data_IF_440163685708
#
_entry.id   IF_440163685708
#
_cell.length_a   1.000
_cell.length_b   1.000
_cell.length_c   1.000
_cell.angle_alpha   90.00
_cell.angle_beta   90.00
_cell.angle_gamma   90.00
#
_symmetry.space_group_name_H-M   'P 1'
#
loop_
_entity.id
_entity.type
_entity.pdbx_description
1 polymer ?
#
# COMPACT_ATOMS: atom_id res chain seq x y z
N UNK A 1 -21.82 26.11 -20.39
CA UNK A 1 -20.85 26.52 -20.03
C UNK A 1 -19.56 25.93 -19.60
N UNK A 2 -17.86 25.46 -20.38
CA UNK A 2 -17.28 24.75 -20.15
C UNK A 2 -16.10 25.18 -19.14
N UNK A 3 -16.38 24.94 -17.92
CA UNK A 3 -15.48 25.32 -17.32
C UNK A 3 -14.02 25.11 -17.29
N UNK A 4 -12.77 26.09 -17.15
CA UNK A 4 -11.85 26.31 -17.44
C UNK A 4 -10.91 25.87 -16.00
N UNK A 5 -10.37 24.17 -16.49
CA UNK A 5 -10.31 23.40 -16.14
C UNK A 5 -8.21 23.83 -15.71
N UNK A 6 -8.43 24.89 -14.35
CA UNK A 6 -7.19 25.66 -14.00
C UNK A 6 -6.22 24.29 -13.29
N UNK A 7 -5.55 24.05 -14.12
CA UNK A 7 -4.56 23.03 -13.45
C UNK A 7 -2.98 24.16 -14.05
N UNK A 8 -2.15 23.70 -13.02
CA UNK A 8 -0.75 24.56 -13.13
C UNK A 8 0.29 23.71 -13.23
N UNK A 9 1.30 24.45 -14.00
CA UNK A 9 2.29 23.77 -14.27
C UNK A 9 2.75 22.58 -13.31
N UNK A 10 2.72 22.81 -11.88
CA UNK A 10 3.11 22.34 -10.57
C UNK A 10 1.82 20.62 -10.49
N UNK A 11 0.93 21.23 -11.05
CA UNK A 11 -0.59 19.91 -10.99
C UNK A 11 0.04 18.81 -12.25
N UNK A 12 0.29 19.73 -13.52
CA UNK A 12 0.63 18.39 -14.52
C UNK A 12 2.24 17.95 -14.18
N UNK A 13 2.69 18.68 -13.75
CA UNK A 13 4.55 17.85 -13.37
C UNK A 13 4.53 16.60 -12.28
N UNK A 14 3.34 17.07 -11.06
CA UNK A 14 2.78 16.10 -10.43
C UNK A 14 2.13 14.80 -10.85
N UNK A 15 1.11 15.21 -11.85
CA UNK A 15 0.59 14.38 -12.67
C UNK A 15 0.95 13.58 -13.49
N UNK A 16 2.19 13.61 -14.26
CA UNK A 16 3.21 13.21 -15.04
C UNK A 16 3.95 12.26 -14.05
N UNK A 17 4.72 12.61 -13.01
CA UNK A 17 5.58 11.86 -12.24
C UNK A 17 4.60 10.42 -11.37
N UNK A 18 3.31 10.77 -11.36
CA UNK A 18 2.44 9.83 -10.55
C UNK A 18 2.46 8.68 -11.52
N UNK A 19 2.16 9.76 -13.06
CA UNK A 19 1.75 8.09 -13.46
C UNK A 19 2.63 7.24 -14.07
N UNK A 20 3.99 7.81 -14.26
CA UNK A 20 5.22 7.24 -14.82
C UNK A 20 5.73 5.98 -13.41
N UNK A 21 5.44 6.76 -12.29
CA UNK A 21 6.09 5.65 -10.80
C UNK A 21 4.66 4.76 -10.39
N UNK A 22 3.28 4.97 -10.52
CA UNK A 22 2.69 4.01 -10.69
C UNK A 22 2.58 2.86 -11.91
N UNK A 23 2.96 3.38 -13.05
CA UNK A 23 3.28 2.48 -13.79
C UNK A 23 4.63 1.12 -13.80
N UNK A 24 5.58 2.14 -13.13
CA UNK A 24 6.72 1.18 -13.20
C UNK A 24 6.54 0.44 -11.78
N UNK A 25 5.95 0.73 -10.54
CA UNK A 25 5.38 0.03 -9.33
C UNK A 25 4.90 -1.06 -9.49
N UNK A 26 3.20 -0.85 -10.36
CA UNK A 26 2.44 -2.16 -10.65
C UNK A 26 3.02 -2.97 -12.30
N UNK A 27 3.55 -2.73 -12.85
CA UNK A 27 3.98 -3.10 -14.44
C UNK A 27 5.31 -3.10 -14.56
N UNK A 28 6.51 -2.87 -13.61
CA UNK A 28 7.35 -2.84 -13.95
C UNK A 28 8.42 -4.35 -14.05
N UNK A 29 9.28 -3.74 -14.20
CA UNK A 29 11.05 -3.44 -15.20
C UNK A 29 9.95 -2.75 -16.36
N UNK A 30 9.87 -1.35 -16.74
CA UNK A 30 9.92 -1.11 -18.15
C UNK A 30 10.39 -0.28 -18.48
N UNK A 31 11.22 0.15 -20.37
CA UNK A 31 11.97 1.14 -20.66
C UNK A 31 11.05 2.41 -20.97
N UNK A 32 11.68 3.39 -21.08
CA UNK A 32 11.07 4.84 -21.49
C UNK A 32 10.83 4.51 -22.65
N UNK A 33 10.71 3.71 -23.71
CA UNK A 33 10.11 3.31 -24.70
C UNK A 33 8.74 2.74 -24.68
N UNK A 34 8.27 2.12 -23.43
CA UNK A 34 7.49 1.31 -23.30
C UNK A 34 6.52 2.09 -22.27
N UNK A 35 7.20 3.02 -21.24
CA UNK A 35 5.98 4.27 -20.68
C UNK A 35 5.66 5.08 -21.36
N UNK A 36 5.84 5.84 -22.62
CA UNK A 36 5.55 6.52 -23.01
C UNK A 36 3.82 5.84 -23.47
N UNK A 37 3.36 5.08 -24.43
CA UNK A 37 2.35 4.87 -24.67
C UNK A 37 1.62 4.10 -23.32
N UNK A 38 1.65 3.29 -22.47
CA UNK A 38 1.36 3.29 -21.05
C UNK A 38 1.18 4.41 -20.18
N UNK A 39 1.45 5.29 -20.06
CA UNK A 39 0.89 6.59 -19.49
C UNK A 39 0.43 7.71 -20.47
N UNK A 40 0.59 7.27 -21.73
CA UNK A 40 -0.21 9.04 -22.96
C UNK A 40 1.26 9.82 -22.93
N UNK A 41 2.10 9.88 -22.37
CA UNK A 41 3.13 10.64 -22.89
C UNK A 41 4.09 10.91 -23.68
N UNK A 42 4.29 11.88 -23.97
CA UNK A 42 5.62 12.21 -25.03
C UNK A 42 7.16 11.70 -24.93
N UNK A 43 7.99 11.18 -25.69
CA UNK A 43 9.15 10.55 -25.43
C UNK A 43 10.12 11.66 -24.15
N UNK A 44 9.83 12.84 -24.89
CA UNK A 44 10.78 13.96 -24.18
C UNK A 44 10.00 14.37 -22.63
N UNK A 45 8.59 14.07 -22.34
CA UNK A 45 7.89 14.35 -21.03
C UNK A 45 8.46 13.22 -20.56
N UNK A 46 8.66 11.68 -20.67
CA UNK A 46 8.91 10.51 -19.89
C UNK A 46 10.57 10.70 -19.50
N UNK A 47 10.97 11.17 -20.33
CA UNK A 47 12.60 11.53 -20.26
C UNK A 47 12.95 12.12 -19.46
N UNK A 48 12.23 13.22 -19.39
CA UNK A 48 12.17 14.44 -18.03
C UNK A 48 11.80 14.04 -16.82
N UNK A 49 10.54 12.89 -16.70
CA UNK A 49 10.14 12.35 -15.36
C UNK A 49 11.05 11.56 -14.66
N UNK A 50 11.82 10.90 -16.27
CA UNK A 50 12.56 9.66 -15.46
C UNK A 50 13.72 10.69 -14.77
N UNK A 51 14.18 11.29 -15.17
CA UNK A 51 15.28 11.72 -14.59
C UNK A 51 15.61 12.56 -13.69
N UNK A 52 14.09 13.02 -13.19
CA UNK A 52 13.54 14.02 -11.98
C UNK A 52 12.69 12.65 -10.93
N UNK A 53 12.52 11.41 -11.10
CA UNK A 53 12.22 10.60 -10.60
C UNK A 53 14.00 9.91 -10.09
N UNK A 54 14.95 9.43 -11.12
CA UNK A 54 16.12 9.49 -10.65
C UNK A 54 16.82 10.40 -9.74
N UNK A 55 17.04 11.24 -10.14
CA UNK A 55 17.60 12.48 -9.25
C UNK A 55 17.02 12.46 -7.71
N UNK A 56 15.33 12.10 -7.44
CA UNK A 56 14.61 11.43 -6.19
C UNK A 56 14.91 10.37 -5.39
N UNK A 57 16.11 9.59 -6.09
CA UNK A 57 16.24 8.44 -5.96
C UNK A 57 14.86 7.13 -5.42
N UNK A 58 14.07 7.69 -6.15
CA UNK A 58 12.80 6.66 -6.52
C UNK A 58 12.94 5.95 -7.50
N UNK A 59 13.22 6.00 -8.47
CA UNK A 59 13.19 5.02 -9.82
C UNK A 59 15.07 4.42 -9.79
N UNK A 60 15.47 3.49 -10.18
CA UNK A 60 16.54 3.05 -10.92
C UNK A 60 16.85 2.47 -12.40
N UNK A 61 17.86 1.85 -12.42
CA UNK A 61 17.97 1.27 -13.82
C UNK A 61 18.10 -0.08 -13.79
N UNK A 62 17.23 -0.74 -14.46
CA UNK A 62 17.10 -2.17 -13.86
C UNK A 62 17.75 -3.34 -15.48
N UNK A 63 18.94 -3.14 -15.38
CA UNK A 63 19.66 -3.83 -16.43
C UNK A 63 19.41 -3.13 -18.21
N UNK A 64 19.53 -3.68 -19.00
CA UNK A 64 18.83 -3.63 -20.13
C UNK A 64 18.39 -4.78 -20.97
N UNK A 65 17.68 -4.60 -22.30
CA UNK A 65 17.44 -5.69 -22.58
C UNK A 65 17.64 -5.32 -24.76
N UNK A 66 17.65 -6.35 -24.95
CA UNK A 66 18.57 -6.10 -26.77
C UNK A 66 17.08 -5.83 -27.55
N UNK A 67 17.34 -5.28 -28.59
CA UNK A 67 16.09 -4.42 -29.31
C UNK A 67 16.34 -5.37 -30.73
N UNK A 68 14.90 -5.19 -30.96
CA UNK A 68 15.07 -5.72 -32.77
C UNK A 68 15.63 -4.88 -33.96
N UNK A 69 17.25 -4.75 -34.05
CA UNK A 69 18.07 -3.63 -34.62
C UNK A 69 18.37 -2.39 -34.27
N UNK A 70 18.25 -1.89 -32.82
CA UNK A 70 18.42 -0.86 -32.33
C UNK A 70 19.35 -0.95 -31.03
N UNK A 71 19.77 0.50 -30.69
CA UNK A 71 20.26 -0.06 -29.47
C UNK A 71 19.74 -0.60 -28.31
N UNK A 72 20.48 -1.11 -27.32
CA UNK A 72 19.88 -1.91 -26.51
C UNK A 72 18.73 -0.59 -25.09
N UNK A 73 17.97 -1.23 -24.67
CA UNK A 73 16.87 -0.63 -24.19
C UNK A 73 16.95 -0.30 -22.63
N UNK A 74 17.48 0.29 -22.07
CA UNK A 74 17.58 0.61 -20.75
C UNK A 74 16.42 0.28 -19.92
N UNK A 75 16.19 -0.74 -19.15
CA UNK A 75 14.54 -0.76 -18.39
C UNK A 75 15.07 -0.08 -16.86
N UNK A 76 14.01 0.24 -16.71
CA UNK A 76 13.58 1.04 -15.23
C UNK A 76 12.37 0.37 -14.23
N UNK A 77 12.91 0.50 -12.70
CA UNK A 77 12.31 0.30 -11.96
C UNK A 77 11.84 1.18 -11.22
N UNK A 78 11.13 0.60 -9.65
CA UNK A 78 10.97 1.64 -8.66
C UNK A 78 12.15 1.26 -7.71
N UNK A 79 13.01 2.18 -7.12
CA UNK A 79 14.10 1.79 -6.21
C UNK A 79 13.66 1.47 -4.66
N UNK A 80 14.02 0.09 -4.61
CA UNK A 80 13.44 -0.75 -3.78
C UNK A 80 13.94 -0.12 -2.45
N UNK A 81 14.70 0.56 -2.31
CA UNK A 81 15.62 1.25 -0.86
C UNK A 81 14.68 2.61 -1.05
N UNK A 82 14.04 3.31 -1.84
CA UNK A 82 13.34 4.51 -1.38
C UNK A 82 12.19 4.74 -0.44
N UNK A 83 12.22 3.51 -0.03
CA UNK A 83 10.88 3.75 0.99
C UNK A 83 10.63 2.03 2.07
N UNK A 84 10.01 2.20 2.93
CA UNK A 84 9.71 0.87 3.25
C UNK A 84 8.01 1.10 3.64
N UNK A 85 7.87 0.24 3.50
CA UNK A 85 5.78 0.06 4.37
C UNK A 85 5.87 -1.11 5.34
N UNK A 86 5.06 -1.25 6.58
CA UNK A 86 4.34 -2.14 7.49
C UNK A 86 3.47 -2.67 6.82
N UNK A 87 2.37 -4.11 6.71
CA UNK A 87 1.94 -4.50 6.73
C UNK A 87 1.18 -5.32 7.85
N UNK A 88 0.11 -4.96 8.36
CA UNK A 88 -0.25 -5.82 9.57
C UNK A 88 -1.93 -6.38 9.57
N UNK A 89 -1.76 -7.92 9.21
CA UNK A 89 -2.79 -8.63 9.17
C UNK A 89 -3.76 -8.54 10.76
N UNK A 90 -4.36 -8.37 11.32
CA UNK A 90 -5.35 -8.51 12.22
C UNK A 90 -6.11 -9.66 12.09
N UNK A 91 -6.27 -11.26 11.71
CA UNK A 91 -6.43 -12.20 11.16
C UNK A 91 -7.07 -12.79 12.47
N UNK A 92 -8.02 -13.84 12.32
CA UNK A 92 -8.80 -14.35 13.18
C UNK A 92 -7.94 -15.24 14.38
N UNK A 93 -7.24 -15.79 14.04
CA UNK A 93 -6.40 -17.14 14.88
C UNK A 93 -4.62 -16.02 15.11
N UNK A 94 -4.27 -14.87 14.73
CA UNK A 94 -3.07 -14.44 14.69
C UNK A 94 -3.22 -13.42 14.49
N UNK A 95 -2.23 -11.73 14.92
CA UNK A 95 -1.51 -11.06 14.37
C UNK A 95 -0.22 -10.80 13.33
N UNK A 96 -0.59 -10.55 12.23
CA UNK A 96 0.82 -11.15 11.58
C UNK A 96 1.37 -9.49 11.34
N UNK A 97 2.51 -9.07 11.24
CA UNK A 97 3.61 -7.82 11.01
C UNK A 97 4.47 -8.15 9.85
N UNK A 98 4.51 -7.63 9.00
CA UNK A 98 5.31 -7.46 7.52
C UNK A 98 6.12 -6.25 7.66
N UNK A 99 7.36 -6.02 7.46
CA UNK A 99 8.20 -4.94 6.85
C UNK A 99 8.57 -5.65 5.50
N UNK A 100 8.09 -4.58 4.59
CA UNK A 100 8.52 -4.64 3.19
C UNK A 100 9.26 -3.33 2.73
N UNK A 101 10.26 -3.56 1.40
CA UNK A 101 10.71 -2.58 0.79
C UNK A 101 9.42 -1.91 -0.28
N UNK A 102 9.80 -1.12 -1.43
CA UNK A 102 8.97 -0.53 -2.33
C UNK A 102 8.83 -1.08 -3.47
N UNK A 103 9.43 -2.63 -3.30
CA UNK A 103 9.49 -3.70 -4.38
C UNK A 103 8.76 -4.28 -3.83
N UNK A 104 8.02 -4.47 -2.49
CA UNK A 104 6.93 -5.18 -1.87
C UNK A 104 8.00 -6.92 -1.39
N UNK A 105 9.27 -6.58 -1.13
CA UNK A 105 10.09 -7.77 -1.07
C UNK A 105 10.18 -7.46 0.58
N UNK A 106 9.27 -8.44 0.97
CA UNK A 106 9.49 -9.16 2.91
C UNK A 106 11.07 -9.33 3.32
N UNK A 107 10.90 -7.81 4.15
CA UNK A 107 12.69 -7.78 5.05
C UNK A 107 12.58 -8.24 6.71
N UNK A 108 11.36 -8.41 7.10
CA UNK A 108 11.15 -8.59 8.15
C UNK A 108 9.77 -9.46 8.53
N UNK A 109 9.57 -10.36 9.24
CA UNK A 109 7.79 -10.70 9.88
C UNK A 109 8.32 -11.03 11.20
N UNK A 110 6.99 -11.04 12.00
CA UNK A 110 6.30 -11.66 12.63
C UNK A 110 4.95 -12.15 13.31
N UNK A 111 4.58 -12.93 13.93
CA UNK A 111 3.58 -13.61 13.80
C UNK A 111 3.06 -13.85 15.39
N UNK A 112 2.00 -13.63 16.01
CA UNK A 112 1.62 -13.40 17.52
C UNK A 112 -0.09 -14.06 17.45
N UNK A 113 0.02 -15.35 17.75
CA UNK A 113 -0.81 -16.43 17.78
C UNK A 113 -2.07 -15.82 18.94
N UNK A 114 -3.63 -15.62 18.26
CA UNK A 114 -4.55 -15.23 19.39
C UNK A 114 -5.21 -16.57 19.88
N UNK A 115 -5.69 -16.45 21.22
CA UNK A 115 -6.44 -17.22 21.99
C UNK A 115 -7.86 -16.98 21.65
N UNK A 116 -8.70 -18.07 21.51
CA UNK A 116 -10.28 -18.04 21.63
C UNK A 116 -10.66 -16.57 22.43
N UNK A 117 -10.41 -16.36 23.06
CA UNK A 117 -10.25 -15.11 24.03
C UNK A 117 -9.17 -13.94 23.75
N UNK A 118 -8.73 -13.97 22.60
CA UNK A 118 -7.30 -12.88 22.44
C UNK A 118 -8.23 -11.94 21.77
N UNK A 119 -9.00 -11.51 21.36
CA UNK A 119 -9.47 -10.39 20.89
C UNK A 119 -9.45 -8.65 22.15
N UNK A 120 -9.29 -9.23 23.19
CA UNK A 120 -9.21 -8.04 23.89
C UNK A 120 -8.32 -7.08 23.07
N UNK A 121 -9.13 -5.38 23.10
CA UNK A 121 -8.51 -4.50 22.28
C UNK A 121 -6.90 -4.20 22.47
N UNK A 122 -6.93 -4.35 23.92
CA UNK A 122 -5.26 -3.85 24.62
C UNK A 122 -4.55 -4.84 23.81
N UNK A 123 -4.82 -6.13 24.21
CA UNK A 123 -3.87 -6.94 23.93
C UNK A 123 -3.36 -7.19 22.22
N UNK A 124 -4.86 -7.02 21.20
CA UNK A 124 -4.56 -6.44 19.73
C UNK A 124 -3.80 -5.46 19.63
N UNK A 125 -3.79 -4.32 19.86
CA UNK A 125 -3.18 -2.90 19.59
C UNK A 125 -1.66 -2.88 20.71
N UNK A 126 -1.52 -3.91 21.86
CA UNK A 126 -0.20 -4.16 21.83
C UNK A 126 0.33 -5.46 21.19
N UNK A 127 0.15 -6.66 20.37
CA UNK A 127 0.44 -7.18 18.95
C UNK A 127 0.80 -6.71 18.44
N UNK A 128 0.15 -5.51 17.91
CA UNK A 128 0.42 -4.63 16.69
C UNK A 128 1.53 -4.05 16.62
N UNK A 129 1.77 -3.24 18.02
CA UNK A 129 2.59 -1.76 17.97
C UNK A 129 4.17 -2.84 18.58
N UNK A 130 3.92 -4.38 19.26
CA UNK A 130 5.41 -4.69 19.67
C UNK A 130 6.03 -5.37 18.58
N UNK A 131 4.96 -5.81 17.68
CA UNK A 131 5.32 -6.59 16.23
C UNK A 131 6.12 -5.44 15.15
N UNK A 132 5.19 -4.11 14.85
CA UNK A 132 5.95 -3.18 14.39
C UNK A 132 7.93 -3.10 15.01
N UNK A 133 7.61 -2.90 16.29
CA UNK A 133 8.83 -2.47 17.08
C UNK A 133 10.13 -3.73 16.71
N UNK A 134 9.48 -5.40 16.86
CA UNK A 134 10.20 -6.52 16.25
C UNK A 134 10.61 -6.22 14.60
N UNK A 135 9.56 -6.04 14.13
CA UNK A 135 10.18 -5.94 12.52
C UNK A 135 10.92 -5.18 11.97
N UNK A 136 11.01 -4.00 12.93
CA UNK A 136 12.24 -2.53 12.89
C UNK A 136 13.47 -2.79 13.25
N UNK A 137 13.52 -3.51 14.30
CA UNK A 137 14.18 -3.79 15.32
C UNK A 137 15.60 -5.08 14.29
N UNK A 138 14.54 -6.09 13.98
CA UNK A 138 15.01 -6.64 13.16
C UNK A 138 15.78 -6.79 11.91
N UNK A 139 14.88 -5.64 10.74
CA UNK A 139 15.54 -5.15 9.44
C UNK A 139 16.50 -4.38 9.95
N UNK A 140 16.61 -3.98 11.20
CA UNK A 140 17.63 -2.88 11.12
C UNK A 140 17.31 -1.72 10.72
N UNK A 141 15.98 -1.26 10.43
CA UNK A 141 15.21 -0.24 9.74
C UNK A 141 14.91 1.00 10.36
N UNK A 142 15.15 2.26 9.64
CA UNK A 142 14.83 3.30 10.27
C UNK A 142 13.97 3.99 10.60
N UNK A 143 13.24 4.39 11.25
CA UNK A 143 11.94 4.58 10.93
C UNK A 143 11.26 5.47 10.35
N UNK A 144 12.31 6.30 10.38
CA UNK A 144 11.93 7.39 9.52
C UNK A 144 11.85 7.38 7.78
N UNK A 145 12.57 6.12 7.36
CA UNK A 145 12.36 5.56 5.90
C UNK A 145 10.45 5.14 5.81
N UNK A 146 9.95 4.58 6.46
CA UNK A 146 8.30 4.02 6.81
C UNK A 146 7.75 4.90 6.03
N UNK A 147 6.83 4.54 5.00
CA UNK A 147 6.19 5.44 4.44
C UNK A 147 4.65 5.53 4.91
N UNK A 148 4.38 4.56 5.73
CA UNK A 148 3.26 4.34 6.35
C UNK A 148 3.04 2.60 6.78
N UNK A 149 1.50 2.60 7.94
CA UNK A 149 1.74 1.24 8.37
C UNK A 149 -0.03 1.20 7.71
N UNK A 150 0.07 0.05 7.10
CA UNK A 150 -1.39 -0.32 6.52
C UNK A 150 -1.74 -1.70 7.67
N UNK A 151 -3.05 -1.49 8.03
CA UNK A 151 -3.60 -2.47 8.80
C UNK A 151 -5.21 -3.02 8.47
N UNK A 152 -5.49 -4.03 7.91
CA UNK A 152 -6.03 -4.68 7.84
C UNK A 152 -6.73 -5.68 9.00
N UNK A 153 -8.49 -5.31 9.67
CA UNK A 153 -9.02 -5.53 10.80
C UNK A 153 -10.42 -6.09 10.39
N UNK A 154 -10.71 -7.07 11.63
CA UNK A 154 -12.29 -7.72 11.15
C UNK A 154 -12.78 -6.91 11.32
N UNK A 155 -14.02 -6.62 11.24
CA UNK A 155 -15.39 -5.56 11.26
C UNK A 155 -15.55 -4.05 10.16
N UNK A 156 -16.10 -3.20 10.28
CA UNK A 156 -16.08 -2.36 9.54
C UNK A 156 -15.65 -1.18 10.35
N UNK A 157 -14.77 -0.37 9.47
CA UNK A 157 -14.08 1.08 10.15
C UNK A 157 -14.72 2.29 9.41
N UNK A 158 -14.51 2.82 10.29
CA UNK A 158 -15.16 3.86 10.39
C UNK A 158 -13.99 5.31 10.20
N UNK A 159 -14.20 6.29 9.35
CA UNK A 159 -12.99 7.10 9.70
C UNK A 159 -14.06 8.40 10.29
N UNK A 160 -13.30 9.13 11.40
CA UNK A 160 -14.34 10.29 12.63
C UNK A 160 -12.82 11.00 11.99
N UNK A 161 -13.33 12.39 11.83
CA UNK A 161 -12.84 13.74 12.18
C UNK A 161 -12.15 13.55 13.55
N UNK A 162 -10.28 13.71 13.80
CA UNK A 162 -9.87 13.83 15.15
C UNK A 162 -9.59 12.45 15.83
N UNK A 163 -10.30 11.76 15.13
CA UNK A 163 -10.78 9.96 16.52
C UNK A 163 -9.45 9.20 15.61
N UNK A 164 -9.94 9.64 13.64
CA UNK A 164 -9.10 8.20 12.89
C UNK A 164 -9.93 7.00 12.69
N UNK A 165 -9.08 5.91 12.36
CA UNK A 165 -10.05 4.96 12.02
C UNK A 165 -10.59 4.53 13.17
N UNK A 166 -12.03 4.15 13.46
CA UNK A 166 -13.06 3.38 14.59
C UNK A 166 -13.40 2.09 14.05
N UNK A 167 -13.41 0.94 15.41
CA UNK A 167 -13.27 -0.08 14.59
C UNK A 167 -14.58 -0.71 14.87
N UNK A 168 -15.41 -1.21 14.40
CA UNK A 168 -17.32 -2.28 14.87
C UNK A 168 -17.09 -3.48 14.14
N UNK A 169 -16.52 -4.54 15.29
CA UNK A 169 -16.39 -5.79 15.09
C UNK A 169 -17.26 -6.73 16.33
N UNK A 170 -18.30 -7.00 15.86
CA UNK A 170 -18.90 -7.55 16.62
C UNK A 170 -18.87 -8.87 17.14
N UNK A 171 -18.38 -10.00 15.84
CA UNK A 171 -17.61 -10.91 16.11
C UNK A 171 -16.60 -11.02 17.00
N UNK A 172 -15.82 -9.92 17.13
CA UNK A 172 -14.97 -10.17 18.11
C UNK A 172 -15.20 -9.75 18.97
N UNK A 173 -16.34 -9.05 19.23
CA UNK A 173 -16.53 -8.08 20.81
C UNK A 173 -16.15 -6.40 20.62
N UNK A 174 -16.05 -6.35 19.78
CA UNK A 174 -15.28 -4.61 19.69
C UNK A 174 -16.79 -3.42 18.86
N UNK A 175 -16.95 -3.12 20.33
CA UNK A 175 -17.98 -1.90 19.66
C UNK A 175 -17.24 -0.44 19.76
N UNK A 176 -17.38 0.79 18.45
CA UNK A 176 -16.42 1.51 18.42
C UNK A 176 -15.54 1.95 19.23
N UNK A 177 -14.52 0.98 18.64
CA UNK A 177 -12.79 1.17 18.95
C UNK A 177 -12.39 1.76 18.36
N UNK A 178 -11.49 3.19 19.14
CA UNK A 178 -10.85 4.25 18.61
C UNK A 178 -8.83 3.06 18.12
N UNK A 179 -9.51 2.34 17.04
CA UNK A 179 -8.09 1.69 16.99
C UNK A 179 -6.99 2.62 16.43
N UNK A 180 -6.76 3.72 15.81
CA UNK A 180 -5.93 4.52 15.14
C UNK A 180 -5.23 5.57 16.40
N UNK A 181 -6.43 5.90 16.91
CA UNK A 181 -5.51 6.56 18.65
C UNK A 181 -5.05 5.87 19.67
N UNK A 182 -5.74 4.56 19.57
CA UNK A 182 -5.01 3.44 20.58
C UNK A 182 -3.51 3.36 20.32
N UNK A 183 -2.89 2.76 18.46
CA UNK A 183 -1.96 2.68 18.17
C UNK A 183 -1.29 3.38 18.63
N UNK A 184 -1.29 4.65 17.56
CA UNK A 184 -0.74 6.18 18.34
C UNK A 184 -0.22 6.38 19.49
N UNK A 185 -1.33 6.36 20.10
CA UNK A 185 -0.68 7.25 21.78
C UNK A 185 0.31 6.28 22.70
N UNK A 186 1.05 5.00 22.41
CA UNK A 186 1.79 4.25 22.60
C UNK A 186 3.22 3.65 21.79
N UNK A 187 2.74 4.45 20.64
CA UNK A 187 3.86 4.35 19.20
C UNK A 187 5.02 4.58 19.39
N UNK A 188 5.75 4.01 19.16
CA UNK A 188 7.35 4.40 18.79
C UNK A 188 7.56 5.22 17.32
N UNK A 189 6.59 5.00 16.78
CA UNK A 189 6.92 5.72 15.38
C UNK A 189 6.60 7.23 15.11
N UNK A 190 7.61 7.97 14.29
CA UNK A 190 7.16 9.60 14.29
C UNK A 190 5.44 9.64 14.37
N UNK A 191 5.20 10.87 14.51
CA UNK A 191 4.15 11.48 14.70
C UNK A 191 3.27 11.28 13.35
N UNK A 192 4.55 12.15 12.40
CA UNK A 192 4.14 12.47 10.81
C UNK A 192 4.07 10.79 9.86
N UNK A 193 3.59 9.64 10.31
CA UNK A 193 3.96 8.18 10.04
C UNK A 193 1.99 7.96 9.61
N UNK A 194 1.66 8.19 8.57
CA UNK A 194 0.53 7.60 8.66
C UNK A 194 -0.43 6.09 8.93
N UNK A 195 -1.09 6.15 9.70
CA UNK A 195 -1.65 4.85 9.42
C UNK A 195 -3.03 4.59 8.58
N UNK A 196 -3.01 3.58 7.70
CA UNK A 196 -3.97 3.19 7.02
C UNK A 196 -4.82 2.02 7.26
N UNK A 197 -5.59 2.00 8.05
CA UNK A 197 -6.39 1.07 8.99
C UNK A 197 -7.86 1.10 7.88
N UNK A 198 -7.93 -0.41 7.59
CA UNK A 198 -9.43 -0.52 6.82
C UNK A 198 -9.95 -2.12 7.22
N UNK A 199 -11.02 -2.62 6.10
CA UNK A 199 -11.63 -3.46 6.52
C UNK A 199 -10.17 -4.65 5.72
N UNK A 200 -10.47 -5.86 6.79
CA UNK A 200 -9.88 -7.04 6.00
C UNK A 200 -9.54 -7.72 4.76
N UNK A 201 -11.18 -7.76 4.67
CA UNK A 201 -11.77 -8.28 3.43
C UNK A 201 -11.63 -7.34 1.98
N UNK A 202 -11.69 -6.01 2.17
CA UNK A 202 -11.48 -4.94 1.28
C UNK A 202 -9.84 -5.00 1.13
N UNK A 203 -9.18 -4.65 2.16
CA UNK A 203 -7.46 -4.72 1.84
C UNK A 203 -6.90 -5.89 1.22
N UNK A 204 -7.55 -7.22 1.26
CA UNK A 204 -6.81 -8.57 0.50
C UNK A 204 -7.33 -8.59 -1.12
N UNK A 205 -8.60 -7.88 -1.19
CA UNK A 205 -9.55 -7.23 -2.42
C UNK A 205 -8.21 -6.79 -2.90
N UNK A 206 -7.92 -5.42 -2.42
CA UNK A 206 -6.86 -4.37 -2.91
C UNK A 206 -6.21 -5.34 -3.20
N UNK A 207 -5.56 -5.93 -2.74
CA UNK A 207 -4.17 -6.90 -3.04
C UNK A 207 -4.13 -8.06 -4.19
N UNK A 208 -5.14 -8.46 -4.30
CA UNK A 208 -5.23 -9.34 -5.22
C UNK A 208 -5.44 -8.34 -6.37
N UNK A 209 -6.39 -7.29 -7.09
CA UNK A 209 -6.47 -6.64 -7.82
C UNK A 209 -5.17 -6.37 -8.60
N UNK A 210 -4.31 -5.74 -7.35
CA UNK A 210 -3.13 -5.45 -7.80
C UNK A 210 -1.59 -6.14 -8.15
N UNK A 211 -1.79 -7.17 -7.31
CA UNK A 211 -0.98 -8.53 -7.13
C UNK A 211 -1.37 -9.68 -7.19
N UNK A 212 -2.31 -10.11 -7.37
CA UNK A 212 -2.92 -11.28 -7.55
C UNK A 212 -4.17 -11.59 -8.68
N UNK A 213 -4.67 -12.65 -8.52
CA UNK A 213 -5.76 -13.42 -9.17
C UNK A 213 -7.06 -12.15 -10.03
N UNK A 214 -7.06 -11.17 -9.40
CA UNK A 214 -7.92 -9.76 -9.78
C UNK A 214 -7.12 -8.89 -10.44
N UNK A 215 -5.90 -8.77 -11.30
CA UNK A 215 -5.13 -8.60 -11.84
C UNK A 215 -5.69 -8.04 -13.85
N UNK A 216 -5.82 -6.80 -13.83
CA UNK A 216 -6.40 -6.66 -15.30
C UNK A 216 -7.78 -6.52 -15.32
N UNK A 217 -8.85 -7.46 -14.00
CA UNK A 217 -10.31 -7.12 -14.35
C UNK A 217 -10.36 -5.74 -13.90
N UNK A 218 -11.49 -5.22 -14.37
CA UNK A 218 -12.26 -4.19 -14.38
C UNK A 218 -13.05 -4.03 -12.73
N UNK A 219 -13.76 -5.42 -12.57
CA UNK A 219 -14.91 -5.66 -11.74
C UNK A 219 -14.65 -7.20 -10.95
N UNK A 220 -14.48 -7.22 -9.46
CA UNK A 220 -14.26 -8.35 -9.08
C UNK A 220 -15.17 -8.51 -7.77
N UNK A 221 -15.23 -9.75 -7.59
CA UNK A 221 -15.37 -10.26 -5.94
C UNK A 221 -14.90 -10.91 -5.52
N UNK A 222 -14.10 -10.65 -4.46
CA UNK A 222 -13.25 -11.11 -3.59
C UNK A 222 -13.99 -12.35 -2.06
N UNK A 223 -13.72 -12.86 -2.09
CA UNK A 223 -14.65 -13.63 -1.12
C UNK A 223 -13.10 -14.53 -0.03
N UNK A 224 -13.27 -13.96 1.44
CA UNK A 224 -12.45 -14.71 1.92
C UNK A 224 -13.20 -15.84 2.54
N UNK A 225 -13.18 -17.37 2.54
CA UNK A 225 -13.15 -17.76 3.65
C UNK A 225 -12.40 -18.48 4.74
N UNK A 226 -12.96 -18.45 6.09
CA UNK A 226 -11.73 -19.23 7.16
C UNK A 226 -12.98 -19.12 7.88
N UNK A 227 -12.09 -18.78 9.44
CA UNK A 227 -13.51 -18.60 10.38
C UNK A 227 -14.71 -18.18 10.54
N UNK A 228 -14.63 -17.18 9.71
CA UNK A 228 -15.74 -16.56 9.15
C UNK A 228 -16.05 -16.55 7.44
N UNK A 229 -16.87 -15.46 6.69
CA UNK A 229 -17.30 -15.41 5.49
C UNK A 229 -16.58 -13.79 5.47
N UNK A 230 -15.91 -13.07 5.19
CA UNK A 230 -16.03 -12.05 4.52
C UNK A 230 -15.46 -11.79 2.86
N UNK A 231 -16.44 -10.70 2.34
CA UNK A 231 -16.54 -10.21 0.73
C UNK A 231 -16.04 -8.96 0.53
N UNK A 232 -15.54 -8.76 -0.41
CA UNK A 232 -15.70 -7.27 -1.52
C UNK A 232 -15.75 -7.11 -2.55
N UNK A 233 -16.76 -5.97 -2.70
CA UNK A 233 -16.97 -6.22 -4.59
C UNK A 233 -16.05 -4.85 -4.92
N UNK A 234 -15.14 -4.93 -5.67
CA UNK A 234 -14.30 -3.97 -6.65
C UNK A 234 -14.95 -3.44 -8.06
N UNK A 235 -15.38 -2.40 -8.23
CA UNK A 235 -15.72 -1.71 -9.23
C UNK A 235 -14.71 -0.55 -9.51
N UNK A 236 -15.15 0.00 -11.14
CA UNK A 236 -14.44 1.23 -11.34
C UNK A 236 -14.52 2.24 -10.87
N UNK A 237 -15.65 2.36 -10.15
CA UNK A 237 -15.72 3.65 -10.26
C UNK A 237 -15.22 3.83 -8.47
N UNK A 238 -14.69 3.23 -7.70
CA UNK A 238 -13.22 3.03 -7.10
C UNK A 238 -12.28 2.95 -7.65
N UNK A 239 -12.26 4.40 -8.24
CA UNK A 239 -10.99 4.84 -9.23
C UNK A 239 -10.08 5.11 -8.39
N UNK A 240 -9.85 4.87 -6.92
CA UNK A 240 -8.83 5.51 -6.18
C UNK A 240 -8.19 4.44 -5.48
N UNK A 241 -8.91 3.12 -5.90
CA UNK A 241 -8.18 1.35 -5.00
C UNK A 241 -8.70 1.22 -3.71
N UNK A 242 -9.97 1.47 -3.28
CA UNK A 242 -10.95 1.08 -1.85
C UNK A 242 -11.85 0.22 -2.45
N UNK A 243 -11.85 -1.26 -2.19
CA UNK A 243 -12.65 -2.37 -2.85
C UNK A 243 -14.15 -1.74 -1.24
N UNK A 244 -14.96 -1.59 -1.69
CA UNK A 244 -16.60 -1.79 -0.97
C UNK A 244 -17.13 -3.13 -0.12
N UNK A 245 -17.51 -3.10 0.80
CA UNK A 245 -18.20 -4.24 1.38
C UNK A 245 -19.65 -4.55 1.44
#
# INVERSE_FOLDING_TARGET
MAGRNGRTVRDLRRGNRTAVLQKLYFDGPLSRFELGPATGLSSGSVSNVVVDLIADGLVEEAGSVDSDGGRPRTLLRVAPGSGQLIGVDVGETRVRVELFDLALTELARTERRLTPQGYDVEVIAGHIRDGIAEVLGAAQAAPERLLGVGVGVPGIVEHIPDQGAVVHGQTIGWDAVPLERLLRSASQLPDDIPYFIDNGAKTLGQAEMWFGAGRGARNAVVVLFGSGVGACVVTPEVEHGRAVE
#
